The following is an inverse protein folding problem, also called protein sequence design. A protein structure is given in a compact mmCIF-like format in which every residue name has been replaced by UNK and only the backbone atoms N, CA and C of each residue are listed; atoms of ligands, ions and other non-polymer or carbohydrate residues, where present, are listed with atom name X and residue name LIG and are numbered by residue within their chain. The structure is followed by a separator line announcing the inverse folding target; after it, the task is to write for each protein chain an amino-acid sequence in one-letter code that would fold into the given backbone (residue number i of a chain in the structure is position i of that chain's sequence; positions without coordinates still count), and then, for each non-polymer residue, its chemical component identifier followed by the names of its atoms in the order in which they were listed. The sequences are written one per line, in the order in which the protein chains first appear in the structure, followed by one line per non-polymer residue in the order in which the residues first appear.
data_IF_650204178664
#
_entry.id   IF_650204178664
#
_cell.length_a   1.000
_cell.length_b   1.000
_cell.length_c   1.000
_cell.angle_alpha   90.00
_cell.angle_beta   90.00
_cell.angle_gamma   90.00
#
_symmetry.space_group_name_H-M   'P 1'
#
loop_
_entity.id
_entity.type
_entity.pdbx_description
1 polymer ?
#
# COMPACT_ATOMS: atom_id res chain seq x y z
N UNK A 1 -14.37 11.33 14.04
CA UNK A 1 -14.45 10.26 13.06
C UNK A 1 -13.44 9.46 13.58
N UNK A 2 -13.01 7.98 12.77
CA UNK A 2 -12.11 7.10 12.72
C UNK A 2 -11.69 6.49 11.35
N UNK A 3 -10.29 6.41 11.58
CA UNK A 3 -9.70 5.96 10.55
C UNK A 3 -9.39 4.69 10.40
N UNK A 4 -9.22 3.70 9.08
CA UNK A 4 -8.65 2.50 8.99
C UNK A 4 -7.57 2.79 8.25
N UNK A 5 -6.55 2.19 8.54
CA UNK A 5 -4.59 2.98 7.93
C UNK A 5 -3.96 1.05 7.68
N UNK A 6 -4.07 1.44 6.80
CA UNK A 6 -2.78 -0.05 6.49
C UNK A 6 -1.18 0.89 6.17
N UNK A 7 -0.37 0.12 6.60
CA UNK A 7 0.85 -0.04 6.43
C UNK A 7 1.66 -1.01 6.00
N UNK A 8 2.30 -0.94 5.02
CA UNK A 8 3.17 -1.73 4.56
C UNK A 8 4.61 -1.65 3.84
N UNK A 9 5.66 -3.16 3.96
CA UNK A 9 6.66 -3.64 2.88
C UNK A 9 6.16 -3.37 1.36
N UNK A 10 6.93 -3.27 0.77
CA UNK A 10 7.02 -3.79 -0.72
C UNK A 10 8.76 -4.01 -1.00
N UNK A 11 9.18 -5.33 -1.96
CA UNK A 11 10.41 -5.33 -2.48
C UNK A 11 10.12 -6.59 -3.52
N UNK A 12 11.33 -6.43 -4.22
CA UNK A 12 11.57 -7.13 -5.24
C UNK A 12 10.41 -6.80 -6.46
N UNK A 13 10.15 -5.89 -6.92
CA UNK A 13 9.25 -5.00 -7.93
C UNK A 13 10.06 -3.58 -8.31
N UNK A 14 9.77 -3.79 -10.20
CA UNK A 14 10.08 -2.49 -11.06
C UNK A 14 8.82 -1.60 -10.80
N UNK A 15 9.74 -0.41 -10.49
CA UNK A 15 8.25 1.09 -10.60
C UNK A 15 7.95 0.98 -11.23
N UNK A 16 7.93 0.77 -12.74
CA UNK A 16 6.93 0.89 -13.98
C UNK A 16 5.73 0.21 -13.90
N UNK A 17 6.52 -1.37 -13.66
CA UNK A 17 5.52 -2.48 -13.67
C UNK A 17 4.40 -2.29 -12.63
N UNK A 18 5.06 -1.85 -11.34
CA UNK A 18 4.07 -1.72 -10.00
C UNK A 18 3.37 -0.64 -10.95
N UNK A 19 3.34 0.84 -10.73
CA UNK A 19 2.50 1.76 -11.09
C UNK A 19 1.47 1.19 -12.60
N UNK A 20 1.85 0.46 -13.46
CA UNK A 20 1.03 0.40 -14.55
C UNK A 20 -0.02 -0.57 -13.63
N UNK A 21 0.31 -1.39 -12.71
CA UNK A 21 -0.54 -2.39 -12.08
C UNK A 21 -1.32 -1.78 -11.22
N UNK A 22 -0.85 -0.74 -10.50
CA UNK A 22 -1.64 -0.19 -9.50
C UNK A 22 -2.75 0.93 -10.49
N UNK A 23 -2.12 1.33 -11.39
CA UNK A 23 -3.11 2.14 -12.41
C UNK A 23 -4.38 1.39 -13.12
N UNK A 24 -4.61 -0.28 -13.13
CA UNK A 24 -5.25 -0.72 -13.49
C UNK A 24 -6.89 -0.52 -12.28
N UNK A 25 -6.27 -0.78 -10.85
CA UNK A 25 -7.16 -0.21 -10.22
C UNK A 25 -7.74 0.62 -10.01
N UNK A 26 -6.88 1.65 -9.73
CA UNK A 26 -7.18 3.00 -9.91
C UNK A 26 -6.56 4.19 -11.08
N UNK A 27 -7.77 4.25 -12.03
CA UNK A 27 -7.00 5.11 -13.38
C UNK A 27 -6.79 6.70 -13.29
N UNK A 28 -7.41 7.18 -12.37
CA UNK A 28 -6.50 8.26 -12.13
C UNK A 28 -5.38 8.51 -10.86
N UNK A 29 -4.88 7.47 -10.45
CA UNK A 29 -3.62 7.33 -10.23
C UNK A 29 -2.36 8.11 -10.47
N UNK A 30 -1.50 9.13 -9.62
CA UNK A 30 -0.57 9.28 -10.23
C UNK A 30 1.04 8.86 -10.40
N UNK A 31 1.82 8.54 -11.09
CA UNK A 31 3.00 8.25 -10.80
C UNK A 31 4.18 9.44 -10.66
N UNK A 32 5.36 9.35 -9.82
CA UNK A 32 5.86 11.14 -10.19
C UNK A 32 7.59 10.24 -9.97
N UNK A 33 8.35 9.98 -11.21
CA UNK A 33 9.72 9.74 -10.76
C UNK A 33 10.64 10.98 -9.77
N UNK A 34 11.34 10.55 -9.06
CA UNK A 34 12.73 11.29 -8.22
C UNK A 34 13.58 10.98 -8.62
N UNK A 35 14.48 12.14 -7.91
CA UNK A 35 15.90 12.10 -8.14
C UNK A 35 16.82 10.52 -7.60
N UNK A 36 15.84 10.55 -6.44
CA UNK A 36 15.72 8.58 -6.21
C UNK A 36 14.80 8.63 -5.66
N UNK A 37 14.42 7.68 -6.54
CA UNK A 37 13.09 6.50 -6.22
C UNK A 37 11.93 7.00 -6.96
N UNK A 38 10.66 6.76 -6.22
CA UNK A 38 9.74 7.22 -6.99
C UNK A 38 7.85 7.20 -6.28
N UNK A 39 7.42 7.88 -6.53
CA UNK A 39 5.88 7.94 -6.12
C UNK A 39 4.62 7.59 -6.62
N UNK A 40 3.92 6.83 -5.61
CA UNK A 40 2.74 6.32 -6.69
C UNK A 40 1.76 6.99 -5.69
N UNK A 41 0.54 7.79 -6.27
CA UNK A 41 -0.45 8.44 -4.69
C UNK A 41 -1.64 8.98 -5.38
N UNK A 42 -2.13 8.35 -4.68
CA UNK A 42 -4.28 8.85 -5.05
C UNK A 42 -4.29 9.49 -3.70
N UNK A 43 -4.98 10.82 -4.05
CA UNK A 43 -5.93 11.52 -2.46
C UNK A 43 -6.90 11.81 -2.97
N UNK A 44 -8.14 11.68 -1.99
CA UNK A 44 -9.50 12.11 -2.06
C UNK A 44 -10.26 12.23 -0.98
N UNK A 45 -11.26 12.71 -0.36
CA UNK A 45 -11.91 13.10 0.73
C UNK A 45 -12.22 11.68 1.42
N UNK A 46 -12.07 10.16 0.55
CA UNK A 46 -12.65 9.05 1.05
C UNK A 46 -10.98 7.84 1.32
N UNK A 47 -10.34 8.41 0.58
CA UNK A 47 -9.19 7.38 0.42
C UNK A 47 -7.68 8.49 -0.19
N UNK A 48 -6.89 8.02 0.95
CA UNK A 48 -5.70 8.39 0.70
C UNK A 48 -4.89 7.07 0.65
N UNK A 49 -3.76 7.02 -1.06
CA UNK A 49 -3.31 5.64 -1.07
C UNK A 49 -1.72 6.32 -1.67
N UNK A 50 -0.53 5.73 -0.94
CA UNK A 50 0.68 6.16 -1.09
C UNK A 50 1.19 5.14 -1.06
N UNK A 51 2.16 5.05 -2.20
CA UNK A 51 3.44 4.02 -2.53
C UNK A 51 4.35 4.76 -2.81
N UNK A 52 5.88 4.70 -1.94
CA UNK A 52 6.66 5.68 -2.31
C UNK A 52 7.53 5.25 -2.14
N UNK A 53 9.17 5.15 -2.52
CA UNK A 53 10.32 4.38 -2.69
C UNK A 53 11.47 5.42 -2.50
N UNK A 54 12.86 5.37 -1.76
CA UNK A 54 13.73 6.58 -2.35
C UNK A 54 15.17 5.97 -2.55
N UNK A 55 14.88 4.51 -2.87
CA UNK A 55 16.38 3.57 -3.25
C UNK A 55 15.96 2.76 -4.67
N UNK A 56 14.13 2.80 -4.87
CA UNK A 56 13.91 1.54 -5.52
C UNK A 56 13.95 0.13 -5.20
N UNK A 57 14.27 -0.11 -3.51
CA UNK A 57 14.69 -1.74 -3.81
C UNK A 57 13.65 -1.98 -2.85
N UNK A 58 13.17 -1.03 -1.75
CA UNK A 58 12.20 -0.75 -1.07
C UNK A 58 10.89 0.01 -0.89
N UNK A 59 9.94 -0.63 -1.07
CA UNK A 59 8.86 0.76 -1.03
C UNK A 59 7.65 0.26 0.16
N UNK A 60 7.67 1.73 0.52
CA UNK A 60 6.45 1.85 1.80
C UNK A 60 5.08 2.12 0.99
N UNK A 61 4.07 1.82 1.01
CA UNK A 61 2.55 1.64 1.15
C UNK A 61 2.02 1.78 2.39
N UNK A 62 1.44 2.94 2.22
CA UNK A 62 0.61 3.92 3.10
C UNK A 62 -0.90 3.96 2.77
N UNK A 63 -2.22 3.32 3.12
CA UNK A 63 -3.26 3.30 2.57
C UNK A 63 -4.59 3.90 3.83
N UNK A 64 -4.86 4.75 3.86
CA UNK A 64 -6.47 5.48 4.30
C UNK A 64 -7.73 5.33 4.11
N UNK A 65 -8.18 5.16 4.71
CA UNK A 65 -9.65 5.61 4.89
C UNK A 65 -10.68 5.21 5.83
N UNK A 66 -11.90 6.41 5.97
CA UNK A 66 -12.92 6.06 6.60
C UNK A 66 -13.72 4.77 6.78
N UNK A 67 -13.52 3.70 5.75
CA UNK A 67 -14.40 2.64 6.01
C UNK A 67 -13.48 1.55 5.83
N UNK A 68 -13.78 0.42 6.77
CA UNK A 68 -13.51 -1.07 6.64
C UNK A 68 -13.36 -1.48 5.64
N UNK A 69 -14.27 -1.76 5.35
CA UNK A 69 -15.21 -2.73 4.64
C UNK A 69 -14.20 -2.26 3.07
N UNK A 70 -14.28 -0.80 2.54
CA UNK A 70 -13.53 -0.29 1.47
C UNK A 70 -12.00 -0.36 1.75
N UNK A 71 -11.27 -0.41 2.56
CA UNK A 71 -10.28 -0.60 3.12
C UNK A 71 -9.72 -2.34 2.90
N UNK A 72 -10.52 -3.23 3.15
CA UNK A 72 -10.46 -4.55 3.52
C UNK A 72 -10.17 -4.97 1.58
N UNK A 73 -11.14 -4.51 1.04
CA UNK A 73 -11.88 -4.67 -0.74
C UNK A 73 -10.20 -4.23 -1.75
N UNK A 74 -9.62 -2.92 -0.63
CA UNK A 74 -8.43 -2.42 -1.64
C UNK A 74 -7.54 -3.13 -1.55
N UNK A 75 -6.86 -3.73 0.07
CA UNK A 75 -6.24 -4.35 -0.02
C UNK A 75 -6.32 -5.93 -0.69
N UNK A 76 -7.53 -6.44 -0.76
CA UNK A 76 -7.56 -7.78 -1.40
C UNK A 76 -7.10 -7.36 -2.89
N UNK A 77 -7.74 -6.42 -3.70
CA UNK A 77 -6.99 -6.31 -4.77
C UNK A 77 -5.37 -5.93 -4.81
N UNK A 78 -4.80 -5.16 -4.49
CA UNK A 78 -3.61 -4.84 -4.03
C UNK A 78 -2.96 -6.18 -3.68
N UNK A 79 -3.02 -6.82 -2.84
CA UNK A 79 -2.30 -7.83 -2.96
C UNK A 79 -2.61 -8.74 -3.92
N UNK A 80 -3.67 -9.23 -4.95
CA UNK A 80 -3.61 -9.99 -6.21
C UNK A 80 -2.56 -9.39 -6.91
N UNK A 81 -2.47 -7.82 -7.18
CA UNK A 81 -1.10 -7.08 -8.05
C UNK A 81 -0.23 -7.45 -7.51
N UNK A 82 0.14 -7.27 -6.31
CA UNK A 82 1.51 -7.83 -5.29
C UNK A 82 2.56 -9.28 -5.93
N UNK A 83 1.13 -9.80 -5.91
CA UNK A 83 1.47 -11.55 -6.09
C UNK A 83 1.84 -11.10 -7.32
N UNK A 84 0.75 -10.62 -8.22
CA UNK A 84 1.24 -11.19 -10.02
C UNK A 84 2.34 -10.63 -10.51
N UNK A 85 3.26 -9.46 -9.34
CA UNK A 85 4.61 -9.15 -9.77
C UNK A 85 6.08 -9.83 -9.18
N UNK A 86 5.37 -10.65 -8.09
CA UNK A 86 6.02 -11.75 -7.73
C UNK A 86 6.99 -10.89 -6.51
N UNK A 87 6.22 -9.74 -6.00
CA UNK A 87 6.57 -8.80 -4.85
C UNK A 87 6.46 -9.70 -3.30
N UNK A 88 7.66 -9.20 -2.91
CA UNK A 88 7.90 -9.59 -1.23
C UNK A 88 7.01 -8.41 -0.71
N UNK A 89 6.02 -8.74 0.34
CA UNK A 89 5.76 -7.30 0.88
C UNK A 89 4.94 -8.00 2.11
N UNK A 90 4.60 -7.25 3.27
CA UNK A 90 3.88 -7.39 4.44
C UNK A 90 2.64 -6.24 4.09
N UNK A 91 1.51 -6.27 4.70
CA UNK A 91 0.47 -5.25 4.88
C UNK A 91 -0.21 -5.36 6.47
N UNK A 92 -0.02 -4.17 7.60
CA UNK A 92 -0.97 -4.29 8.78
C UNK A 92 -1.83 -3.35 8.50
N UNK A 93 -3.00 -3.39 9.20
CA UNK A 93 -4.45 -2.46 9.35
C UNK A 93 -4.41 -2.52 10.70
N UNK A 94 -4.42 -1.32 10.99
CA UNK A 94 -5.16 -0.53 12.46
C UNK A 94 -6.30 0.29 11.91
N UNK A 95 -6.85 0.34 12.82
CA UNK A 95 -7.54 1.71 13.63
C UNK A 95 -7.12 2.98 14.38
N UNK A 96 -7.33 4.28 13.50
CA UNK A 96 -6.86 5.63 14.27
C UNK A 96 -8.21 6.52 14.33
N UNK A 97 -7.74 7.03 15.34
CA UNK A 97 -8.31 8.28 15.97
C UNK A 97 -8.13 9.71 14.82
N UNK A 98 -9.12 11.01 15.03
CA UNK A 98 -8.91 12.10 14.09
C UNK A 98 -7.74 12.51 14.53
N UNK A 99 -7.52 12.58 15.72
CA UNK A 99 -5.87 12.71 15.92
C UNK A 99 -4.72 11.92 15.52
N UNK A 100 -5.03 10.91 14.96
CA UNK A 100 -3.80 9.94 13.89
C UNK A 100 -3.85 9.12 15.59
N UNK A 101 -4.19 8.88 16.34
CA UNK A 101 -3.27 8.00 17.38
C UNK A 101 -4.03 6.96 16.95
N UNK A 102 -3.58 5.95 17.01
CA UNK A 102 -4.10 4.16 16.53
C UNK A 102 -4.41 4.01 17.84
N UNK A 103 -6.01 3.15 17.84
CA UNK A 103 -6.80 3.19 19.48
C UNK A 103 -7.30 1.42 18.97
N UNK A 104 -7.04 0.68 17.74
CA UNK A 104 -7.09 -0.80 17.83
C UNK A 104 -5.52 -1.57 17.64
N UNK A 105 -5.23 -2.64 17.87
CA UNK A 105 -4.24 -3.53 17.82
C UNK A 105 -3.92 -3.53 16.11
N UNK A 106 -2.85 -3.79 15.74
CA UNK A 106 -1.96 -4.49 14.64
C UNK A 106 -2.92 -5.74 13.86
N UNK A 107 -3.41 -5.60 13.02
CA UNK A 107 -3.86 -6.90 12.46
C UNK A 107 -3.12 -7.19 11.02
N UNK A 108 -2.24 -8.41 11.07
CA UNK A 108 -1.71 -8.64 9.83
C UNK A 108 -2.82 -8.89 8.49
N UNK A 109 -2.47 -8.01 7.61
CA UNK A 109 -3.84 -8.71 6.49
C UNK A 109 -3.32 -9.55 6.03
N UNK A 110 -1.56 -9.53 5.24
CA UNK A 110 -0.82 -10.81 4.65
C UNK A 110 0.76 -10.20 4.77
N UNK A 111 1.42 -11.52 4.63
CA UNK A 111 2.97 -11.56 4.69
C UNK A 111 2.98 -12.21 3.99
N UNK A 112 3.49 -11.81 2.49
CA UNK A 112 4.42 -12.60 1.74
C UNK A 112 5.96 -12.32 1.61
N UNK A 113 6.60 -12.31 2.50
CA UNK A 113 7.78 -11.64 2.57
C UNK A 113 8.54 -13.61 2.98
N UNK A 114 8.78 -13.97 1.81
CA UNK A 114 10.00 -15.39 1.48
C UNK A 114 9.40 -16.56 2.95
N UNK A 115 8.12 -17.32 2.51
CA UNK A 115 8.30 -18.47 2.62
C UNK A 115 9.36 -19.22 1.50
N UNK A 116 10.43 -18.82 1.34
CA UNK A 116 11.54 -19.37 0.69
C UNK A 116 12.94 -19.06 1.18
N UNK A 117 13.66 -20.29 1.31
CA UNK A 117 15.23 -19.85 1.91
C UNK A 117 16.15 -18.96 1.41
N UNK A 118 16.16 -17.80 2.42
CA UNK A 118 17.59 -17.26 2.03
C UNK A 118 18.79 -17.87 1.77
#
# INVERSE_FOLDING_TARGET
MNYYRCLGSLENVISSELHEKIKILFPNIKGRPRLFGYDIELESEELEFYINTIDEKEYKIDISTKNEENLLAILNSLKQKLIELEGEFDLVYFKEDDDGNQISKDLIYFDNRSTLPR
#
